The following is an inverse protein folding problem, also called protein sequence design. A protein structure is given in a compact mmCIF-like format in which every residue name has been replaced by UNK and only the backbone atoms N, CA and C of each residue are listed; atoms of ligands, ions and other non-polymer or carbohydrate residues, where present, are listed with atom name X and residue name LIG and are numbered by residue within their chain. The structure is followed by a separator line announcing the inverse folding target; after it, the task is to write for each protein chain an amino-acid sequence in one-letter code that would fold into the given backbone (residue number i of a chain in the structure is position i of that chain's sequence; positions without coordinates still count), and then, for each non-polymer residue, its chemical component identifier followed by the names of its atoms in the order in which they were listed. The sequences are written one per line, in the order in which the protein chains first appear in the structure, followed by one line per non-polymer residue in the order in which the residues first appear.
data_IF_658952558877
#
_entry.id   IF_658952558877
#
_cell.length_a   1.000
_cell.length_b   1.000
_cell.length_c   1.000
_cell.angle_alpha   90.00
_cell.angle_beta   90.00
_cell.angle_gamma   90.00
#
_symmetry.space_group_name_H-M   'P 1'
#
loop_
_entity.id
_entity.type
_entity.pdbx_description
1 polymer ?
#
# COMPACT_ATOMS: atom_id res chain seq x y z
N UNK A 1 1.26 -18.98 0.03
CA UNK A 1 1.34 -17.46 -0.50
C UNK A 1 2.34 -16.85 -0.58
N UNK A 2 2.39 -16.19 -1.63
CA UNK A 2 3.50 -14.93 -1.66
C UNK A 2 3.85 -13.77 -1.45
N UNK A 3 4.54 -14.00 -0.40
CA UNK A 3 4.96 -12.15 -0.37
C UNK A 3 5.35 -11.34 -1.19
N UNK A 4 4.95 -10.15 -1.91
CA UNK A 4 6.05 -9.88 -3.12
C UNK A 4 6.52 -8.41 -2.21
N UNK A 5 7.38 -7.42 -2.07
CA UNK A 5 7.90 -6.47 -1.69
C UNK A 5 8.29 -5.74 -3.08
N UNK A 6 7.80 -4.36 -2.58
CA UNK A 6 8.41 -3.31 -3.87
C UNK A 6 9.20 -2.12 -3.61
N UNK A 7 10.36 -1.88 -3.82
CA UNK A 7 10.89 -1.32 -3.28
C UNK A 7 10.39 0.81 -3.45
N UNK A 8 10.42 1.45 -2.45
CA UNK A 8 10.54 2.64 -2.70
C UNK A 8 11.33 3.51 -3.75
N UNK A 9 10.75 4.18 -4.73
CA UNK A 9 11.66 4.68 -5.87
C UNK A 9 11.46 6.00 -6.15
N UNK A 10 10.26 6.90 -4.73
CA UNK A 10 10.33 8.20 -4.91
C UNK A 10 9.57 8.33 -3.54
N UNK A 11 9.62 9.72 -3.02
CA UNK A 11 8.87 9.79 -2.02
C UNK A 11 8.55 11.39 -2.19
N UNK A 12 7.65 12.40 -2.07
CA UNK A 12 7.05 13.29 -2.64
C UNK A 12 5.99 13.79 -1.45
N UNK A 13 5.88 14.06 0.04
CA UNK A 13 5.33 14.69 0.51
C UNK A 13 4.72 13.23 1.22
N UNK A 14 3.25 12.90 1.49
CA UNK A 14 3.26 11.69 2.05
C UNK A 14 3.03 10.87 1.09
N UNK A 15 3.42 11.07 0.05
CA UNK A 15 3.09 10.31 -1.04
C UNK A 15 4.26 9.51 -1.75
N UNK A 16 4.44 8.54 -1.77
CA UNK A 16 5.40 7.25 -1.77
C UNK A 16 4.97 6.75 -3.31
N UNK A 17 6.02 6.20 -4.06
CA UNK A 17 6.28 5.61 -5.32
C UNK A 17 6.56 4.29 -5.49
N UNK A 18 6.16 3.37 -6.01
CA UNK A 18 7.25 2.10 -6.43
C UNK A 18 6.20 1.84 -7.87
N UNK A 19 7.18 0.52 -8.23
CA UNK A 19 6.95 0.15 -9.32
C UNK A 19 6.08 -0.98 -9.40
N UNK A 20 5.06 -1.96 -9.58
CA UNK A 20 4.45 -2.92 -9.60
C UNK A 20 3.39 -3.00 -10.86
N UNK A 21 2.50 -4.31 -10.53
CA UNK A 21 2.04 -4.86 -11.49
C UNK A 21 0.83 -5.14 -11.13
N UNK A 22 -0.47 -5.13 -11.43
CA UNK A 22 -1.52 -6.02 -11.27
C UNK A 22 -2.18 -5.08 -10.01
N UNK A 23 -2.03 -3.92 -9.81
CA UNK A 23 -2.51 -3.41 -8.30
C UNK A 23 -3.75 -2.95 -8.73
N UNK A 24 -4.70 -2.34 -7.91
CA UNK A 24 -5.73 -1.79 -8.13
C UNK A 24 -5.91 -0.48 -7.24
N UNK A 25 -6.67 0.48 -8.11
CA UNK A 25 -6.84 1.81 -6.90
C UNK A 25 -7.35 1.28 -5.27
N UNK A 26 -7.19 2.41 -4.79
CA UNK A 26 -7.56 2.27 -3.33
C UNK A 26 -7.21 0.46 -2.55
N UNK A 27 -6.28 0.05 -3.24
CA UNK A 27 -5.53 -1.37 -2.48
C UNK A 27 -5.04 -0.55 -1.98
N UNK A 28 -4.99 -1.25 -0.50
CA UNK A 28 -4.38 -1.26 0.71
C UNK A 28 -2.61 -2.05 0.85
N UNK A 29 -1.70 -1.43 1.41
CA UNK A 29 -0.48 -1.51 1.21
C UNK A 29 0.39 -1.37 2.80
N UNK A 30 1.51 -2.49 3.14
CA UNK A 30 2.01 -2.11 4.20
C UNK A 30 3.49 -1.48 3.57
N UNK A 31 3.49 0.02 4.68
CA UNK A 31 5.00 -0.04 4.12
C UNK A 31 5.81 -0.39 5.55
N UNK A 32 7.07 -0.44 4.93
CA UNK A 32 8.27 -1.51 6.29
C UNK A 32 9.51 -0.29 6.18
N UNK A 33 9.75 0.18 6.98
CA UNK A 33 10.59 0.86 7.38
C UNK A 33 11.38 1.47 8.64
N UNK A 34 12.31 1.56 8.96
CA UNK A 34 13.00 1.62 10.14
C UNK A 34 12.27 1.81 11.27
N UNK A 35 11.08 2.78 11.27
CA UNK A 35 10.24 3.00 12.31
C UNK A 35 9.31 2.39 12.34
N UNK A 36 9.13 1.42 11.88
CA UNK A 36 8.40 0.18 11.59
C UNK A 36 7.12 -0.07 10.26
N UNK A 37 5.75 -0.81 10.38
CA UNK A 37 5.28 -0.76 9.39
C UNK A 37 4.03 0.30 9.42
N UNK A 38 3.64 0.93 8.40
CA UNK A 38 2.62 1.80 8.44
C UNK A 38 1.65 1.24 6.96
N UNK A 39 0.29 2.03 7.51
CA UNK A 39 -0.48 2.08 6.14
C UNK A 39 -0.62 2.77 5.00
N UNK A 40 -0.48 2.13 3.76
CA UNK A 40 -0.86 3.21 2.37
C UNK A 40 -1.78 2.82 2.25
N UNK A 41 -2.51 3.29 0.92
CA UNK A 41 -3.50 3.29 0.23
C UNK A 41 -2.81 3.68 -1.29
N UNK A 42 -3.63 2.99 -2.27
CA UNK A 42 -3.10 3.04 -3.96
C UNK A 42 -4.23 4.76 -4.45
N UNK A 43 -3.47 5.41 -4.62
CA UNK A 43 -4.04 6.78 -4.94
C UNK A 43 -3.92 6.89 -6.69
N UNK A 44 -3.28 6.56 -7.51
CA UNK A 44 -2.83 6.62 -9.23
C UNK A 44 -1.79 5.58 -9.63
N UNK A 45 -2.40 5.06 -10.78
CA UNK A 45 -1.92 4.43 -11.62
C UNK A 45 -1.69 5.01 -12.90
N UNK A 46 -0.21 4.64 -13.00
CA UNK A 46 0.20 5.86 -13.70
C UNK A 46 1.66 4.40 -14.85
N UNK A 47 1.04 3.34 -15.61
CA UNK A 47 1.74 2.42 -16.41
C UNK A 47 2.09 1.27 -15.20
N UNK A 48 3.35 0.87 -15.03
CA UNK A 48 3.41 0.26 -13.55
C UNK A 48 4.13 1.11 -12.37
N UNK A 49 4.21 2.73 -12.65
CA UNK A 49 3.89 3.42 -11.63
C UNK A 49 2.90 3.23 -10.38
N UNK A 50 3.27 2.85 -9.44
CA UNK A 50 2.25 3.06 -8.43
C UNK A 50 2.68 4.04 -7.29
N UNK A 51 1.59 5.04 -6.97
CA UNK A 51 1.98 5.55 -5.65
C UNK A 51 0.73 5.64 -5.24
N UNK A 52 1.15 5.76 -3.78
CA UNK A 52 0.35 5.80 -2.58
C UNK A 52 0.44 6.79 -1.34
N UNK A 53 -0.17 7.04 -1.20
CA UNK A 53 -0.65 7.57 -0.04
C UNK A 53 -0.16 7.42 1.72
N UNK A 54 0.28 7.25 2.50
CA UNK A 54 1.04 6.88 3.30
C UNK A 54 -0.32 7.76 4.60
N UNK A 55 -0.58 6.86 5.18
CA UNK A 55 -1.91 7.86 6.07
C UNK A 55 -1.64 8.22 7.20
N UNK A 56 -0.54 7.80 8.15
CA UNK A 56 0.27 8.47 8.90
C UNK A 56 1.47 9.33 8.57
N UNK A 57 1.67 9.89 8.01
CA UNK A 57 2.43 10.81 7.11
C UNK A 57 3.96 9.64 6.25
N UNK A 58 4.98 10.16 5.65
CA UNK A 58 6.34 9.62 5.33
C UNK A 58 7.42 9.67 6.18
N UNK A 59 7.25 10.65 7.16
CA UNK A 59 8.08 10.30 8.18
C UNK A 59 8.62 9.55 8.73
N UNK A 60 10.25 9.19 8.57
CA UNK A 60 11.08 8.00 8.55
C UNK A 60 10.94 7.08 7.62
N UNK A 61 9.98 7.33 6.41
CA UNK A 61 10.17 6.21 4.93
C UNK A 61 11.13 6.77 3.90
N UNK A 62 11.97 5.75 4.21
CA UNK A 62 13.01 6.98 2.87
C UNK A 62 12.99 5.54 1.48
N UNK A 63 13.66 6.11 0.43
CA UNK A 63 14.05 5.31 -0.58
C UNK A 63 14.57 3.94 -0.43
N UNK A 64 14.19 3.20 -0.63
CA UNK A 64 14.57 1.26 -0.20
C UNK A 64 14.20 0.85 0.51
N UNK A 65 13.33 1.72 1.14
CA UNK A 65 11.80 0.84 2.03
C UNK A 65 11.16 0.50 0.83
N UNK A 66 10.55 -0.94 1.75
CA UNK A 66 9.75 -1.85 1.17
C UNK A 66 8.35 -1.39 1.39
N UNK A 67 7.61 -1.80 0.53
CA UNK A 67 5.56 -1.89 0.29
C UNK A 67 5.56 -2.94 -0.35
N UNK A 68 4.60 -3.77 0.56
CA UNK A 68 3.55 -4.92 0.56
C UNK A 68 1.79 -4.80 0.17
N UNK A 69 1.38 -4.98 -1.09
CA UNK A 69 0.52 -5.18 -1.22
C UNK A 69 -0.35 -5.96 -0.38
N UNK A 70 -1.93 -5.97 0.27
CA UNK A 70 -2.46 -6.37 0.68
C UNK A 70 -3.78 -6.91 0.10
N UNK A 71 -3.99 -6.21 -1.40
CA UNK A 71 -4.52 -6.87 -2.09
C UNK A 71 -6.10 -6.73 -2.02
N UNK A 72 -6.91 -5.65 -0.64
CA UNK A 72 -8.01 -5.13 -1.09
C UNK A 72 -7.94 -3.74 -0.47
N UNK A 73 -9.20 -3.42 -0.57
CA UNK A 73 -9.55 -1.47 -0.29
C UNK A 73 -9.92 -1.62 0.63
N UNK A 74 -9.68 -0.23 1.29
CA UNK A 74 -9.88 0.50 2.49
C UNK A 74 -11.31 0.39 3.08
N UNK A 75 -11.97 -0.06 2.05
CA UNK A 75 -13.58 -0.02 2.75
C UNK A 75 -13.67 -2.03 3.14
N UNK A 76 -14.13 -2.07 3.63
CA UNK A 76 -14.09 -3.24 4.27
C UNK A 76 -16.29 -3.96 4.66
N UNK A 77 -16.31 -4.85 4.42
CA UNK A 77 -17.66 -5.24 4.54
C UNK A 77 -17.68 -6.54 5.58
N UNK A 78 -17.77 -5.53 5.46
CA UNK A 78 -18.12 -6.46 5.58
C UNK A 78 -18.32 -7.17 5.73
N UNK A 79 -18.57 -7.47 5.62
CA UNK A 79 -18.51 -8.11 5.79
C UNK A 79 -18.43 -8.75 5.92
N UNK A 80 -18.60 -9.37 5.65
CA UNK A 80 -18.43 -9.95 5.50
C UNK A 80 -17.72 -10.11 5.77
N UNK A 81 -18.55 -10.46 5.78
CA UNK A 81 -18.17 -10.76 5.56
C UNK A 81 -18.53 -11.25 5.21
N UNK A 82 -18.74 -11.46 6.04
CA UNK A 82 -18.93 -11.10 5.68
C UNK A 82 -18.39 -12.27 5.39
N UNK A 83 -18.86 -12.18 5.40
CA UNK A 83 -18.44 -11.96 5.71
C UNK A 83 -18.39 -12.68 6.61
N UNK A 84 -18.86 -13.06 6.30
CA UNK A 84 -19.02 -12.39 6.21
C UNK A 84 -18.69 -13.14 7.08
N UNK A 85 -19.05 -13.44 6.74
CA UNK A 85 -18.95 -13.38 6.97
C UNK A 85 -19.52 -12.96 7.12
N UNK A 86 -19.83 -13.13 8.00
CA UNK A 86 -20.27 -13.46 8.13
C UNK A 86 -21.16 -13.25 8.17
N UNK A 87 -21.46 -13.70 8.13
CA UNK A 87 -21.96 -13.84 8.06
C UNK A 87 -21.68 -14.10 7.94
#
# INVERSE_FOLDING_TARGET
MRKVYHQIIRISGNVITVEAEGVAYNELAEVSSARGTSLAQVIRLDGNKVSLQVFAGSRGIGTGDQVRFLGREMMVSGSDALLGYRN
#
